data_IF_529899906405
#
_entry.id   IF_529899906405
#
_cell.length_a   1.000
_cell.length_b   1.000
_cell.length_c   1.000
_cell.angle_alpha   90.00
_cell.angle_beta   90.00
_cell.angle_gamma   90.00
#
_symmetry.space_group_name_H-M   'P 1'
#
loop_
_entity.id
_entity.type
_entity.pdbx_description
1 polymer ?
#
# COMPACT_ATOMS: atom_id res chain seq x y z
N UNK A 1 -36.43 -13.51 -66.71
CA UNK A 1 -36.70 -13.61 -65.69
C UNK A 1 -35.98 -14.46 -64.92
N UNK A 2 -35.17 -14.10 -63.63
CA UNK A 2 -34.33 -14.69 -63.22
C UNK A 2 -34.69 -13.88 -61.09
N UNK A 3 -35.32 -14.77 -60.88
CA UNK A 3 -35.61 -15.02 -59.18
C UNK A 3 -33.95 -15.00 -58.88
N UNK A 4 -33.58 -13.86 -57.70
CA UNK A 4 -32.53 -13.80 -57.28
C UNK A 4 -33.11 -14.49 -55.64
N UNK A 5 -32.82 -15.22 -54.63
CA UNK A 5 -33.32 -16.23 -53.66
C UNK A 5 -31.85 -15.43 -52.93
N UNK A 6 -32.26 -14.34 -52.09
CA UNK A 6 -31.21 -14.05 -50.57
C UNK A 6 -31.20 -14.79 -49.73
N UNK A 7 -30.38 -15.59 -49.31
CA UNK A 7 -30.37 -16.95 -47.97
C UNK A 7 -29.64 -15.56 -47.22
N UNK A 8 -30.79 -15.19 -45.95
CA UNK A 8 -30.41 -14.40 -44.49
C UNK A 8 -29.41 -15.47 -44.01
N UNK A 9 -28.19 -15.14 -43.94
CA UNK A 9 -27.44 -15.93 -42.51
C UNK A 9 -27.64 -15.25 -41.03
N UNK A 10 -28.44 -16.09 -40.55
CA UNK A 10 -28.44 -15.80 -39.34
C UNK A 10 -27.28 -16.09 -38.22
N UNK A 11 -26.51 -14.87 -37.76
CA UNK A 11 -25.54 -15.42 -36.96
C UNK A 11 -26.04 -15.02 -35.31
N UNK A 12 -26.12 -16.06 -35.08
CA UNK A 12 -26.49 -16.45 -33.42
C UNK A 12 -25.15 -15.81 -32.45
N UNK A 13 -25.42 -14.57 -32.34
CA UNK A 13 -24.08 -13.91 -30.73
C UNK A 13 -24.83 -14.86 -29.24
N UNK A 14 -24.07 -16.14 -29.35
CA UNK A 14 -24.04 -16.50 -28.37
C UNK A 14 -23.51 -15.28 -27.28
N UNK A 15 -24.04 -14.61 -26.27
CA UNK A 15 -23.73 -13.76 -25.49
C UNK A 15 -23.35 -14.84 -24.16
N UNK A 16 -21.96 -14.51 -24.18
CA UNK A 16 -21.20 -15.09 -23.30
C UNK A 16 -21.01 -13.81 -22.24
N UNK A 17 -21.93 -14.04 -20.93
CA UNK A 17 -22.14 -13.34 -19.92
C UNK A 17 -20.78 -12.42 -19.37
N UNK A 18 -19.84 -11.93 -20.17
CA UNK A 18 -19.52 -11.22 -19.13
C UNK A 18 -19.18 -10.90 -17.64
N UNK A 19 -19.20 -11.79 -16.34
CA UNK A 19 -19.32 -11.78 -15.20
C UNK A 19 -17.86 -10.83 -15.05
N UNK A 20 -18.69 -9.22 -15.45
CA UNK A 20 -17.78 -7.91 -14.82
C UNK A 20 -17.54 -8.36 -12.86
N UNK A 21 -16.60 -9.23 -12.55
CA UNK A 21 -16.64 -9.07 -11.78
C UNK A 21 -16.52 -7.72 -10.75
N UNK A 22 -17.17 -7.58 -9.87
CA UNK A 22 -17.41 -6.23 -9.31
C UNK A 22 -15.77 -5.97 -8.30
N UNK A 23 -14.88 -5.06 -9.41
CA UNK A 23 -13.93 -4.66 -8.56
C UNK A 23 -14.45 -3.96 -7.31
N UNK A 24 -13.86 -4.68 -5.98
CA UNK A 24 -14.31 -3.80 -4.62
C UNK A 24 -13.37 -2.44 -4.76
N UNK A 25 -14.29 -1.20 -4.99
CA UNK A 25 -13.04 0.17 -4.86
C UNK A 25 -11.93 -0.13 -3.77
N UNK A 26 -10.89 -0.08 -3.88
CA UNK A 26 -9.80 0.04 -3.30
C UNK A 26 -10.44 0.77 -1.94
N UNK A 27 -10.63 1.65 -2.41
CA UNK A 27 -10.57 2.70 -0.98
C UNK A 27 -11.97 2.63 0.20
N UNK A 28 -11.50 1.86 1.19
CA UNK A 28 -12.85 1.60 2.17
C UNK A 28 -12.50 2.77 3.59
N UNK A 29 -14.36 3.37 3.71
CA UNK A 29 -14.50 3.71 4.62
C UNK A 29 -13.84 3.11 6.12
N UNK A 30 -13.07 3.34 6.88
CA UNK A 30 -12.77 2.97 8.18
C UNK A 30 -12.77 3.74 9.20
N UNK A 31 -13.55 5.13 9.30
CA UNK A 31 -13.70 6.26 10.16
C UNK A 31 -14.64 7.16 9.67
N UNK A 32 -15.57 7.58 10.45
CA UNK A 32 -16.66 8.45 9.95
C UNK A 32 -17.79 9.08 11.41
N UNK A 33 -17.31 10.40 11.37
CA UNK A 33 -18.24 11.87 12.38
C UNK A 33 -18.49 12.52 11.65
N UNK A 34 -18.87 13.47 11.92
CA UNK A 34 -19.24 14.96 11.43
C UNK A 34 -18.44 15.65 11.08
N UNK A 35 -17.12 15.19 11.65
CA UNK A 35 -16.27 16.51 11.24
C UNK A 35 -15.25 15.52 10.57
N UNK A 36 -14.97 14.38 10.38
CA UNK A 36 -14.26 13.48 10.01
C UNK A 36 -14.34 12.46 8.86
N UNK A 37 -14.13 12.11 7.94
CA UNK A 37 -14.07 10.66 7.07
C UNK A 37 -12.92 10.13 6.77
N UNK A 38 -12.63 9.04 7.11
CA UNK A 38 -10.83 8.53 6.40
C UNK A 38 -11.44 6.96 5.65
N UNK A 39 -10.84 7.07 5.06
CA UNK A 39 -10.80 6.18 4.32
C UNK A 39 -9.53 5.60 4.24
N UNK A 40 -9.56 4.10 3.42
CA UNK A 40 -8.39 3.83 3.43
C UNK A 40 -8.18 2.40 2.73
N UNK A 41 -6.95 3.02 1.34
CA UNK A 41 -6.44 2.30 0.58
C UNK A 41 -6.20 0.65 0.72
N UNK A 42 -7.08 -0.05 0.44
CA UNK A 42 -6.93 -1.29 0.45
C UNK A 42 -5.80 -2.28 -0.48
N UNK A 43 -5.64 -1.38 -1.62
CA UNK A 43 -4.84 -1.94 -2.55
C UNK A 43 -3.30 -1.50 -2.11
N UNK A 44 -2.63 -0.67 -1.88
CA UNK A 44 -1.62 0.04 -1.09
C UNK A 44 -0.99 -0.73 0.31
N UNK A 45 -1.76 -1.79 0.92
CA UNK A 45 -1.27 -2.76 1.46
C UNK A 45 -0.37 -3.38 1.65
N UNK A 46 1.18 -2.93 1.55
CA UNK A 46 2.33 -4.13 1.71
C UNK A 46 2.98 -4.67 3.15
N UNK A 47 3.28 -5.45 3.46
CA UNK A 47 4.01 -6.11 4.04
C UNK A 47 5.56 -6.04 4.30
N UNK A 48 5.92 -4.83 5.06
CA UNK A 48 7.23 -4.32 5.46
C UNK A 48 8.24 -4.94 5.98
N UNK A 49 7.85 -5.56 7.37
CA UNK A 49 8.62 -6.82 7.94
C UNK A 49 7.43 -7.32 8.98
N UNK A 50 7.58 -8.36 9.25
CA UNK A 50 7.08 -9.47 10.49
C UNK A 50 6.01 -8.38 11.30
N UNK A 51 4.66 -7.92 11.07
CA UNK A 51 3.62 -7.35 12.32
C UNK A 51 4.06 -5.86 11.62
N UNK A 52 4.64 -5.70 10.37
CA UNK A 52 5.29 -3.93 10.01
C UNK A 52 4.24 -3.76 9.01
N UNK A 53 2.91 -3.14 8.75
CA UNK A 53 2.39 -2.66 6.97
C UNK A 53 2.74 -2.00 6.91
N UNK A 54 2.88 -1.40 5.68
CA UNK A 54 2.77 -0.20 4.51
C UNK A 54 1.36 -0.03 4.20
N UNK A 55 0.49 1.39 4.50
CA UNK A 55 -0.68 1.89 4.27
C UNK A 55 -0.54 3.35 3.89
N UNK A 56 -1.83 3.43 3.10
CA UNK A 56 -2.15 4.18 2.38
C UNK A 56 -3.55 4.86 3.50
N UNK A 57 -3.93 5.89 4.09
CA UNK A 57 -4.78 6.54 4.64
C UNK A 57 -5.82 7.52 4.11
N UNK A 58 -6.16 8.23 3.43
CA UNK A 58 -7.00 9.65 2.89
C UNK A 58 -8.01 10.06 4.47
N UNK A 59 -8.09 11.52 4.59
CA UNK A 59 -8.27 12.09 6.04
C UNK A 59 -9.09 13.35 5.22
N UNK A 60 -11.07 13.33 5.25
CA UNK A 60 -11.61 14.05 4.32
C UNK A 60 -11.94 14.77 5.91
N UNK A 61 -12.27 15.76 5.51
CA UNK A 61 -12.78 17.17 6.96
C UNK A 61 -13.80 17.93 6.48
N UNK A 62 -14.77 17.94 7.04
CA UNK A 62 -15.70 18.31 7.09
C UNK A 62 -15.80 19.95 6.49
N UNK A 63 -14.75 20.66 7.56
CA UNK A 63 -14.17 21.85 7.76
C UNK A 63 -12.55 22.45 7.30
N UNK A 64 -12.50 23.15 6.22
CA UNK A 64 -11.09 23.50 6.30
C UNK A 64 -10.33 23.90 7.44
N UNK A 65 -9.06 22.70 7.46
CA UNK A 65 -7.96 23.03 8.33
C UNK A 65 -6.96 24.18 7.76
N UNK A 66 -6.10 24.60 8.90
CA UNK A 66 -5.07 25.49 8.23
C UNK A 66 -3.88 25.07 8.97
N UNK A 67 -2.89 25.16 7.62
CA UNK A 67 -1.40 24.69 8.06
C UNK A 67 -0.89 26.07 8.77
N UNK A 68 0.25 25.71 9.35
CA UNK A 68 1.41 26.77 9.84
C UNK A 68 1.79 28.18 9.22
N UNK A 69 1.79 28.04 7.88
CA UNK A 69 1.27 28.50 7.21
C UNK A 69 0.65 29.54 6.41
N UNK A 70 -0.87 29.30 7.14
CA UNK A 70 -1.86 29.92 7.09
C UNK A 70 -2.85 29.50 5.94
N UNK A 71 -2.32 28.05 4.75
CA UNK A 71 -2.90 27.74 4.02
C UNK A 71 -4.15 26.93 4.51
N UNK A 72 -5.19 26.83 3.69
CA UNK A 72 -6.36 26.05 4.13
C UNK A 72 -6.52 24.44 3.40
N UNK A 73 -6.81 23.57 4.39
CA UNK A 73 -6.50 22.10 3.76
C UNK A 73 -8.46 21.64 3.84
N UNK A 74 -8.55 20.62 2.84
CA UNK A 74 -9.80 19.78 3.46
C UNK A 74 -9.58 18.52 3.36
N UNK A 75 -8.31 17.73 3.03
CA UNK A 75 -7.96 16.76 2.82
C UNK A 75 -6.44 16.85 2.69
N UNK A 76 -6.53 15.26 3.84
CA UNK A 76 -4.63 14.56 4.11
C UNK A 76 -4.68 13.40 3.43
N UNK A 77 -4.05 13.20 2.49
CA UNK A 77 -3.64 11.70 2.67
C UNK A 77 -1.86 11.53 3.17
N UNK A 78 -1.65 10.23 3.84
CA UNK A 78 -0.79 9.79 4.37
C UNK A 78 -0.78 8.22 4.06
N UNK A 79 0.79 8.06 4.06
CA UNK A 79 1.63 7.04 4.29
C UNK A 79 2.06 6.48 5.52
N UNK A 80 1.55 5.81 5.84
CA UNK A 80 2.36 5.16 7.36
C UNK A 80 2.52 4.12 7.25
N UNK A 81 3.61 3.43 7.85
CA UNK A 81 4.00 1.95 8.36
C UNK A 81 2.90 1.71 10.12
N UNK A 82 2.23 0.74 10.08
CA UNK A 82 1.36 0.50 11.02
C UNK A 82 1.98 -0.85 11.45
N UNK A 83 2.03 -1.22 12.65
CA UNK A 83 2.14 -2.17 13.58
C UNK A 83 0.60 -2.43 14.37
N UNK A 84 -0.14 -3.63 14.71
CA UNK A 84 -1.09 -3.48 15.18
C UNK A 84 -1.49 -3.93 16.75
N UNK A 85 -0.32 -4.40 17.23
CA UNK A 85 -0.31 -5.16 18.74
C UNK A 85 0.97 -5.21 18.82
N UNK A 86 0.83 -3.69 19.87
CA UNK A 86 -0.16 -2.81 20.01
C UNK A 86 -0.13 -1.46 18.58
N UNK A 87 -1.66 -1.00 18.46
CA UNK A 87 -1.43 -0.16 17.59
C UNK A 87 -0.76 1.05 17.50
N UNK A 88 0.38 1.14 16.78
CA UNK A 88 1.15 2.04 16.60
C UNK A 88 1.77 1.98 14.82
N UNK A 89 1.72 3.69 14.74
CA UNK A 89 2.25 4.04 13.56
C UNK A 89 3.85 4.96 13.22
N UNK A 90 3.82 4.99 12.22
CA UNK A 90 5.03 5.59 11.87
C UNK A 90 4.57 6.31 10.10
N UNK A 91 4.34 7.67 10.28
CA UNK A 91 4.39 8.65 9.23
C UNK A 91 5.49 8.58 8.06
N UNK A 92 5.25 8.42 7.32
CA UNK A 92 6.55 8.40 5.94
C UNK A 92 6.31 9.50 5.15
N UNK A 93 5.11 9.65 4.59
CA UNK A 93 4.72 10.81 3.79
C UNK A 93 3.12 11.17 3.97
N UNK A 94 3.43 12.56 3.70
CA UNK A 94 2.15 13.46 3.84
C UNK A 94 1.88 14.51 3.17
N UNK A 95 0.96 14.68 2.23
CA UNK A 95 0.15 15.23 1.44
C UNK A 95 -1.35 16.10 1.72
N UNK A 96 -1.27 17.45 1.32
CA UNK A 96 -2.15 18.14 1.44
C UNK A 96 -3.18 18.66 0.64
N UNK A 97 -3.92 18.70 0.69
CA UNK A 97 -4.70 19.19 -0.35
C UNK A 97 -6.05 20.02 -0.12
N UNK A 98 -6.17 21.07 -0.63
CA UNK A 98 -7.60 22.22 -0.86
C UNK A 98 -8.74 21.33 -1.22
N UNK A 99 -9.80 22.34 -1.53
CA UNK A 99 -11.04 21.85 -2.22
C UNK A 99 -10.59 21.72 -3.19
N UNK A 100 -11.48 20.89 -3.98
CA UNK A 100 -11.54 20.33 -5.52
C UNK A 100 -9.65 19.55 -5.93
N UNK A 101 -9.10 19.09 -4.77
CA UNK A 101 -7.87 18.06 -5.11
C UNK A 101 -6.63 19.29 -5.25
N UNK A 102 -6.73 20.60 -5.03
CA UNK A 102 -5.99 21.17 -5.22
C UNK A 102 -4.57 21.25 -4.35
N UNK A 103 -3.36 20.56 -4.85
CA UNK A 103 -1.97 20.27 -3.93
C UNK A 103 -2.08 21.74 -3.37
N UNK A 104 -1.82 21.39 -1.75
CA UNK A 104 -1.45 22.66 -1.42
C UNK A 104 0.07 22.34 -0.71
N UNK A 105 0.71 20.86 -0.28
CA UNK A 105 1.79 20.61 0.33
C UNK A 105 1.83 19.25 0.47
N UNK A 106 3.21 18.64 -0.53
CA UNK A 106 3.61 17.54 0.01
C UNK A 106 5.05 17.36 0.10
N UNK A 107 5.26 16.68 1.53
CA UNK A 107 6.38 16.66 2.46
C UNK A 107 7.08 15.36 1.75
N UNK A 108 6.96 15.09 0.79
CA UNK A 108 7.81 14.25 0.02
C UNK A 108 7.77 12.70 1.32
N UNK A 109 8.50 11.89 0.53
CA UNK A 109 8.78 10.77 1.58
C UNK A 109 9.83 10.62 2.27
N UNK A 110 10.01 10.45 3.64
CA UNK A 110 10.96 10.27 4.57
C UNK A 110 12.27 8.93 4.07
N UNK A 111 13.30 9.54 3.74
CA UNK A 111 14.57 9.08 3.42
C UNK A 111 14.06 7.74 4.34
N UNK A 112 14.42 6.51 3.42
CA UNK A 112 14.41 5.24 4.46
C UNK A 112 15.76 4.86 5.48
N UNK A 113 16.72 5.71 5.70
CA UNK A 113 17.46 6.09 6.94
C UNK A 113 17.20 7.16 7.54
N UNK A 114 16.20 7.74 7.54
CA UNK A 114 15.28 8.71 8.61
C UNK A 114 14.61 7.81 9.32
N UNK A 115 13.63 7.20 8.76
CA UNK A 115 12.74 6.31 8.66
C UNK A 115 13.46 5.07 9.94
N UNK A 116 14.48 5.02 9.92
CA UNK A 116 14.76 4.13 11.34
C UNK A 116 14.99 4.45 11.99
N UNK A 117 15.31 5.94 12.50
CA UNK A 117 15.38 6.98 13.70
C UNK A 117 13.98 7.46 14.01
N UNK A 118 12.51 7.56 13.33
CA UNK A 118 11.18 8.08 13.35
C UNK A 118 10.92 7.14 14.53
N UNK A 119 9.85 7.72 15.46
CA UNK A 119 9.72 7.30 16.52
C UNK A 119 8.54 7.06 16.53
N UNK A 120 7.82 5.90 16.69
CA UNK A 120 6.84 5.37 16.86
C UNK A 120 5.80 5.56 17.64
N UNK A 121 4.76 6.41 17.34
CA UNK A 121 3.67 6.87 17.43
C UNK A 121 2.83 5.95 18.30
N UNK A 122 2.08 6.34 19.10
CA UNK A 122 0.61 5.56 19.88
C UNK A 122 -0.22 6.82 19.80
N UNK A 123 -1.82 6.84 18.97
CA UNK A 123 -2.73 7.14 18.19
C UNK A 123 -3.21 7.24 19.95
N UNK A 124 -3.83 8.56 20.57
CA UNK A 124 -4.56 9.02 21.55
C UNK A 124 -5.70 8.24 22.02
N UNK A 125 -5.77 7.40 22.86
CA UNK A 125 -7.39 6.95 23.22
C UNK A 125 -8.81 8.10 22.81
N UNK A 126 -9.68 7.54 22.39
CA UNK A 126 -10.93 8.48 22.01
C UNK A 126 -10.93 9.40 21.02
N UNK A 127 -9.50 9.50 19.80
CA UNK A 127 -9.63 10.08 19.13
C UNK A 127 -10.02 9.40 17.65
N UNK A 128 -10.10 10.37 17.06
CA UNK A 128 -10.58 9.86 15.50
C UNK A 128 -9.15 8.85 14.82
N UNK A 129 -8.06 9.07 14.82
CA UNK A 129 -7.02 8.42 14.70
C UNK A 129 -6.79 7.04 15.37
N UNK A 130 -6.93 7.22 16.48
CA UNK A 130 -7.02 5.72 17.40
C UNK A 130 -8.74 4.80 16.77
N UNK A 131 -9.85 5.31 16.34
CA UNK A 131 -10.27 4.66 15.87
C UNK A 131 -10.53 4.28 14.43
N UNK A 132 -9.52 5.23 13.45
CA UNK A 132 -9.46 4.67 11.93
C UNK A 132 -8.11 3.86 12.09
N UNK A 133 -7.65 3.69 12.78
CA UNK A 133 -6.20 3.09 12.87
C UNK A 133 -6.39 1.37 13.61
N UNK A 134 -7.14 1.53 14.39
CA UNK A 134 -7.82 -0.01 15.19
C UNK A 134 -8.47 -0.77 13.62
N UNK A 135 -9.61 -0.09 12.82
CA UNK A 135 -10.56 -0.39 11.90
C UNK A 135 -9.61 -0.86 10.98
N UNK A 136 -8.31 0.04 10.43
CA UNK A 136 -7.25 -0.32 9.65
C UNK A 136 -6.52 -1.85 10.09
N UNK A 137 -6.36 -1.93 11.27
CA UNK A 137 -5.55 -3.29 11.76
C UNK A 137 -6.83 -4.28 11.88
N UNK A 138 -8.57 -4.11 12.22
CA UNK A 138 -8.78 -4.99 11.92
C UNK A 138 -9.85 -5.88 10.21
N UNK A 139 -9.30 -4.95 9.59
CA UNK A 139 -9.12 -5.48 8.28
C UNK A 139 -7.47 -6.08 8.21
N UNK A 140 -6.36 -5.80 8.37
CA UNK A 140 -4.93 -5.57 8.11
C UNK A 140 -5.13 -7.61 8.73
N UNK A 141 -5.23 -8.28 9.81
CA UNK A 141 -5.51 -9.03 10.69
C UNK A 141 -6.35 -10.08 10.48
N UNK A 142 -7.32 -9.90 9.24
CA UNK A 142 -7.81 -10.40 8.68
C UNK A 142 -7.77 -11.14 7.03
N UNK A 143 -6.80 -10.11 6.61
CA UNK A 143 -5.89 -10.66 5.15
C UNK A 143 -4.38 -11.19 6.25
N UNK A 144 -4.59 -12.17 6.77
CA UNK A 144 -3.28 -13.06 7.11
C UNK A 144 -2.89 -13.54 5.71
N UNK A 145 -1.69 -13.21 5.84
CA UNK A 145 -1.02 -13.57 4.21
C UNK A 145 -1.15 -15.08 4.56
N UNK A 146 -2.10 -15.97 3.47
CA UNK A 146 -1.99 -17.10 3.31
C UNK A 146 -0.25 -17.42 3.11
N UNK A 147 -0.56 -18.66 3.84
CA UNK A 147 1.44 -18.75 4.14
C UNK A 147 2.23 -18.47 3.22
N UNK A 148 2.97 -17.49 3.50
CA UNK A 148 4.17 -17.26 2.09
C UNK A 148 4.68 -18.44 2.70
N UNK A 149 4.62 -18.90 1.34
CA UNK A 149 6.29 -20.15 1.29
C UNK A 149 6.74 -19.98 1.75
N UNK A 150 7.29 -21.60 2.81
CA UNK A 150 8.53 -20.97 3.68
C UNK A 150 9.48 -20.55 2.44
N UNK A 151 10.51 -19.89 2.87
CA UNK A 151 11.77 -19.62 2.05
C UNK A 151 12.03 -21.16 1.39
N UNK A 152 12.66 -21.29 0.17
CA UNK A 152 12.98 -22.78 -0.28
C UNK A 152 14.45 -22.47 0.43
N UNK A 153 14.67 -23.68 1.21
CA UNK A 153 15.93 -23.56 2.03
C UNK A 153 16.82 -23.73 0.69
N UNK A 154 18.12 -22.53 0.43
CA UNK A 154 18.82 -22.55 -0.15
C UNK A 154 19.81 -23.21 0.01
N UNK A 155 19.88 -24.22 -0.50
CA UNK A 155 21.04 -25.35 -0.59
C UNK A 155 22.25 -24.36 -1.00
N UNK A 156 23.24 -24.79 0.29
CA UNK A 156 24.45 -23.95 0.12
C UNK A 156 25.28 -24.47 -1.32
N UNK A 157 25.98 -23.77 -1.99
CA UNK A 157 26.39 -24.38 -3.40
C UNK A 157 28.01 -24.84 -2.27
N UNK A 158 27.85 -26.43 -3.38
CA UNK A 158 28.67 -27.70 -3.08
C UNK A 158 30.48 -26.88 -3.42
N UNK A 159 30.31 -26.14 -2.14
CA UNK A 159 32.25 -25.88 -2.27
C UNK A 159 33.13 -26.79 -3.14
N UNK A 160 33.43 -26.20 -4.58
CA UNK A 160 33.86 -27.01 -5.64
C UNK A 160 35.96 -26.49 -4.87
N UNK A 161 36.88 -27.72 -4.66
CA UNK A 161 37.92 -27.78 -3.99
C UNK A 161 38.84 -26.83 -5.22
N UNK A 162 39.34 -25.36 -4.63
CA UNK A 162 40.56 -25.47 -5.28
C UNK A 162 41.84 -25.79 -5.43
N UNK A 163 41.96 -26.15 -6.84
CA UNK A 163 43.17 -26.31 -7.58
C UNK A 163 44.27 -25.77 -6.74
N UNK A 164 45.31 -26.22 -6.19
CA UNK A 164 46.48 -25.76 -5.68
C UNK A 164 47.16 -25.16 -6.93
N UNK A 165 47.74 -23.84 -7.09
CA UNK A 165 48.44 -23.19 -7.66
C UNK A 165 50.28 -23.26 -7.68
N UNK A 166 50.62 -24.10 -8.43
CA UNK A 166 52.69 -24.51 -7.74
C UNK A 166 52.98 -22.99 -7.80
N UNK A 167 53.92 -22.66 -6.64
CA UNK A 167 54.75 -21.34 -7.10
C UNK A 167 56.19 -21.48 -7.56
N UNK A 168 56.22 -20.87 -8.47
CA UNK A 168 57.42 -21.07 -9.21
C UNK A 168 58.54 -19.45 -8.64
N UNK A 169 59.48 -20.60 -7.74
CA UNK A 169 60.09 -19.28 -7.38
C UNK A 169 61.08 -18.93 -8.55
N UNK A 170 61.56 -17.75 -8.22
CA UNK A 170 62.39 -17.05 -8.97
C UNK A 170 64.00 -17.27 -8.48
N UNK A 171 64.68 -17.06 -9.85
CA UNK A 171 66.54 -17.45 -9.79
C UNK A 171 66.74 -16.05 -9.55
N UNK A 172 67.92 -15.95 -8.51
CA UNK A 172 68.94 -15.19 -8.31
C UNK A 172 69.92 -14.60 -9.35
N UNK A 173 69.99 -13.52 -10.12
CA UNK A 173 70.96 -12.95 -10.22
C UNK A 173 71.50 -11.26 -10.11
#
# INVERSE_FOLDING_TARGET
MIRNAARFLLVACLGVPCMSGAQQAPWRQVYKDSDITVIFDTSSVALQSPGTWSTVTSWDYARPRILENKKQYTRLVERAYVRCSPVRLKRVRSTVYAANNVLVRDEGEVDVRDQAHMVWDRPNPGTPGKNAFESVCGILTRRRPSSAAAPAKTTPPKTVPAKASAKKKPAAK
#
